data_IF_614687439887
#
_entry.id   IF_614687439887
#
_cell.length_a   1.000
_cell.length_b   1.000
_cell.length_c   1.000
_cell.angle_alpha   90.00
_cell.angle_beta   90.00
_cell.angle_gamma   90.00
#
_symmetry.space_group_name_H-M   'P 1'
#
loop_
_entity.id
_entity.type
_entity.pdbx_description
1 polymer ?
#
# COMPACT_ATOMS: atom_id res chain seq x y z
N UNK A 1 -53.20 2.88 12.91
CA UNK A 1 -52.26 3.61 12.25
C UNK A 1 -51.17 3.03 12.45
N UNK A 2 -50.91 2.23 11.76
CA UNK A 2 -49.89 1.15 11.68
C UNK A 2 -48.19 2.03 10.63
N UNK A 3 -47.31 2.02 11.78
CA UNK A 3 -46.36 2.84 10.92
C UNK A 3 -45.60 1.31 10.74
N UNK A 4 -45.62 1.03 9.46
CA UNK A 4 -44.54 0.56 8.60
C UNK A 4 -43.26 0.79 8.34
N UNK A 5 -42.57 -0.38 9.25
CA UNK A 5 -40.79 0.29 9.65
C UNK A 5 -40.37 0.02 7.99
N UNK A 6 -39.80 0.48 7.23
CA UNK A 6 -39.55 0.51 5.73
C UNK A 6 -38.16 -0.46 5.95
N UNK A 7 -38.58 -1.90 5.08
CA UNK A 7 -37.58 -2.98 4.58
C UNK A 7 -36.36 -2.33 4.69
N UNK A 8 -35.25 -2.22 5.32
CA UNK A 8 -33.91 -1.60 5.12
C UNK A 8 -32.69 -2.76 4.75
N UNK A 9 -33.67 -4.03 3.47
CA UNK A 9 -33.18 -5.09 3.25
C UNK A 9 -32.40 -5.11 1.57
N UNK A 10 -32.27 -3.50 1.43
CA UNK A 10 -30.92 -3.34 0.35
C UNK A 10 -29.38 -3.11 0.84
N UNK A 11 -29.40 -4.44 1.64
CA UNK A 11 -28.17 -5.44 1.11
C UNK A 11 -26.92 -5.07 0.68
N UNK A 12 -26.79 -4.30 1.90
CA UNK A 12 -24.46 -3.54 1.87
C UNK A 12 -23.67 -5.43 2.10
N UNK A 13 -23.82 -5.62 1.08
CA UNK A 13 -22.89 -6.88 0.72
C UNK A 13 -21.80 -6.69 0.88
N UNK A 14 -21.14 -4.79 1.69
CA UNK A 14 -19.79 -4.82 1.66
C UNK A 14 -19.58 -4.86 3.13
N UNK A 15 -20.40 -5.03 3.95
CA UNK A 15 -20.40 -4.86 5.89
C UNK A 15 -20.74 -6.29 6.04
N UNK A 16 -19.91 -6.86 7.12
CA UNK A 16 -20.15 -7.80 8.04
C UNK A 16 -21.27 -7.82 8.72
N UNK A 17 -22.67 -9.11 9.06
CA UNK A 17 -23.61 -8.36 10.02
C UNK A 17 -23.19 -7.96 11.07
N UNK A 18 -23.99 -7.38 11.50
CA UNK A 18 -23.67 -6.62 12.86
C UNK A 18 -23.89 -7.43 13.99
N UNK A 19 -22.49 -7.89 14.70
CA UNK A 19 -23.19 -9.21 15.60
C UNK A 19 -21.85 -8.32 16.64
N UNK A 20 -22.84 -8.53 17.80
CA UNK A 20 -21.60 -7.97 19.58
C UNK A 20 -22.50 -9.19 20.30
N UNK A 21 -21.46 -9.64 20.97
CA UNK A 21 -21.65 -10.39 22.50
C UNK A 21 -21.48 -9.29 23.54
N UNK A 22 -22.14 -9.29 24.37
CA UNK A 22 -21.64 -8.21 25.66
C UNK A 22 -21.49 -8.96 27.11
N UNK A 23 -20.08 -9.03 27.50
CA UNK A 23 -20.07 -9.20 28.86
C UNK A 23 -19.75 -8.25 29.89
N UNK A 24 -20.78 -8.21 30.66
CA UNK A 24 -21.07 -7.47 31.85
C UNK A 24 -19.61 -8.26 33.08
N UNK A 25 -19.19 -7.21 33.56
CA UNK A 25 -18.03 -7.81 34.71
C UNK A 25 -18.38 -7.43 36.05
N UNK A 26 -18.07 -7.56 37.06
CA UNK A 26 -18.19 -7.70 38.53
C UNK A 26 -17.48 -6.34 39.07
N UNK A 27 -17.04 -5.65 38.27
CA UNK A 27 -16.26 -4.33 38.31
C UNK A 27 -17.02 -3.35 37.94
N UNK A 28 -18.14 -3.52 37.25
CA UNK A 28 -19.23 -2.77 36.36
C UNK A 28 -18.43 -2.52 34.75
N UNK A 29 -17.23 -2.51 34.09
CA UNK A 29 -17.03 -2.67 32.97
C UNK A 29 -17.48 -3.88 32.05
N UNK A 30 -17.86 -3.02 30.82
CA UNK A 30 -18.83 -4.10 29.37
C UNK A 30 -17.32 -4.31 28.83
N UNK A 31 -17.50 -5.51 28.31
CA UNK A 31 -16.31 -6.13 27.52
C UNK A 31 -17.56 -6.45 25.47
N UNK A 32 -17.48 -5.87 25.09
CA UNK A 32 -18.04 -5.67 23.56
C UNK A 32 -17.45 -6.81 22.74
N UNK A 33 -17.30 -8.04 22.21
CA UNK A 33 -16.73 -8.27 21.22
C UNK A 33 -17.81 -8.87 19.92
N UNK A 34 -16.93 -8.55 18.61
CA UNK A 34 -17.43 -9.24 17.54
C UNK A 34 -17.42 -10.61 17.81
N UNK A 35 -18.20 -11.95 17.66
CA UNK A 35 -18.41 -13.27 17.84
C UNK A 35 -17.72 -13.88 16.17
N UNK A 36 -17.71 -13.27 15.02
CA UNK A 36 -17.20 -13.63 14.06
C UNK A 36 -15.83 -13.91 13.85
N UNK A 37 -15.34 -14.72 13.74
CA UNK A 37 -13.87 -15.36 13.87
C UNK A 37 -13.03 -14.62 12.42
N UNK A 38 -12.18 -13.80 12.96
CA UNK A 38 -11.31 -12.91 11.74
C UNK A 38 -10.99 -14.18 10.57
N UNK A 39 -10.96 -14.02 9.40
CA UNK A 39 -10.70 -14.47 8.18
C UNK A 39 -9.30 -14.05 8.12
N UNK A 40 -8.72 -15.27 7.20
CA UNK A 40 -6.97 -15.21 6.70
C UNK A 40 -7.13 -13.85 5.99
N UNK A 41 -6.94 -13.01 6.29
CA UNK A 41 -5.99 -11.46 5.29
C UNK A 41 -4.82 -11.87 5.05
N UNK A 42 -4.26 -11.18 3.68
CA UNK A 42 -3.06 -11.46 3.54
C UNK A 42 -2.28 -10.59 4.21
N UNK A 43 -0.63 -11.48 4.16
CA UNK A 43 0.12 -10.59 5.13
C UNK A 43 0.62 -9.63 4.86
N UNK A 44 0.68 -9.09 3.03
CA UNK A 44 1.29 -8.24 2.79
C UNK A 44 0.70 -7.51 1.90
N UNK A 45 0.77 -6.66 1.15
CA UNK A 45 0.58 -5.57 -0.32
C UNK A 45 1.08 -6.66 -1.76
N UNK A 46 2.32 -7.13 -1.17
CA UNK A 46 2.85 -8.00 -2.21
C UNK A 46 1.99 -9.18 -2.45
N UNK A 47 1.35 -9.98 -1.89
CA UNK A 47 0.70 -11.30 -2.32
C UNK A 47 -0.68 -10.85 -2.97
N UNK A 48 -1.17 -9.43 -3.05
CA UNK A 48 -2.19 -9.25 -4.01
C UNK A 48 -1.49 -9.02 -5.39
N UNK A 49 -0.62 -8.08 -5.67
CA UNK A 49 0.24 -8.40 -6.56
C UNK A 49 0.44 -9.77 -7.28
N UNK A 50 1.37 -10.46 -6.60
CA UNK A 50 1.59 -11.99 -6.86
C UNK A 50 0.43 -12.53 -7.31
N UNK A 51 -0.89 -12.48 -6.57
CA UNK A 51 -2.22 -13.31 -6.96
C UNK A 51 -2.85 -12.84 -8.32
N UNK A 52 -2.58 -11.51 -8.44
CA UNK A 52 -3.61 -10.96 -9.39
C UNK A 52 -3.00 -10.80 -10.78
N UNK A 53 -1.18 -11.00 -10.95
CA UNK A 53 -0.42 -11.25 -11.11
C UNK A 53 -0.61 -12.91 -12.23
N UNK A 54 -1.35 -13.65 -11.37
CA UNK A 54 -1.66 -15.22 -11.34
C UNK A 54 -2.85 -15.15 -11.92
N UNK A 55 -3.88 -14.87 -11.83
CA UNK A 55 -5.73 -14.99 -11.82
C UNK A 55 -5.56 -13.70 -13.09
N UNK A 56 -5.36 -12.47 -13.15
CA UNK A 56 -5.57 -11.52 -14.24
C UNK A 56 -4.72 -10.98 -14.75
N UNK A 57 -3.36 -11.73 -15.29
CA UNK A 57 -1.62 -11.49 -16.21
C UNK A 57 -2.40 -9.93 -16.52
N UNK A 58 -2.79 -10.36 -17.92
CA UNK A 58 -3.04 -9.11 -18.73
C UNK A 58 -3.91 -8.00 -18.36
N UNK A 59 -4.79 -7.97 -17.38
CA UNK A 59 -5.39 -6.50 -16.72
C UNK A 59 -4.67 -5.60 -16.53
N UNK A 60 -4.39 -3.97 -17.19
CA UNK A 60 -3.95 -2.73 -17.12
C UNK A 60 -3.95 -2.82 -15.31
N UNK A 61 -3.24 -2.68 -14.58
CA UNK A 61 -2.89 -2.14 -13.44
C UNK A 61 -2.39 -0.93 -13.38
N UNK A 62 -1.21 -0.80 -13.67
CA UNK A 62 -0.57 1.12 -13.81
C UNK A 62 -0.76 1.63 -15.12
N UNK A 63 -1.29 2.72 -15.32
CA UNK A 63 -1.26 3.63 -16.52
C UNK A 63 -0.93 4.89 -15.93
N UNK A 64 -0.12 5.76 -16.98
CA UNK A 64 0.46 7.01 -17.31
C UNK A 64 0.55 8.22 -18.51
N UNK A 65 0.66 9.07 -18.48
CA UNK A 65 0.64 9.97 -20.22
C UNK A 65 2.21 9.58 -20.39
N UNK A 66 2.25 9.66 -21.11
CA UNK A 66 3.71 9.52 -21.52
C UNK A 66 3.18 9.97 -23.05
N UNK A 67 4.43 11.25 -23.57
CA UNK A 67 4.41 11.95 -25.03
C UNK A 67 2.73 11.80 -25.52
N UNK A 68 2.01 11.96 -24.88
CA UNK A 68 0.55 12.27 -24.93
C UNK A 68 -0.02 10.91 -25.72
N UNK A 69 0.79 10.33 -25.43
CA UNK A 69 -0.24 8.73 -25.22
C UNK A 69 -0.23 7.71 -23.94
N UNK A 70 -0.86 6.62 -23.80
CA UNK A 70 -0.96 6.15 -22.44
C UNK A 70 0.20 5.06 -22.37
N UNK A 71 0.73 5.23 -21.25
CA UNK A 71 2.05 3.71 -20.76
C UNK A 71 1.63 2.96 -20.02
N UNK A 72 0.73 1.86 -20.11
CA UNK A 72 0.20 0.88 -19.75
C UNK A 72 1.22 -0.36 -18.68
N UNK A 73 0.64 -0.72 -17.64
CA UNK A 73 1.67 -2.24 -17.01
C UNK A 73 0.98 -2.86 -16.63
N UNK A 74 0.11 -3.79 -17.23
CA UNK A 74 -0.27 -5.39 -16.84
C UNK A 74 -0.14 -5.66 -15.29
N UNK A 75 -0.82 -6.44 -14.58
CA UNK A 75 -0.05 -6.98 -13.15
C UNK A 75 0.88 -7.99 -14.06
N UNK A 76 0.70 -8.71 -14.68
CA UNK A 76 2.51 -9.23 -15.44
C UNK A 76 3.46 -9.37 -15.26
N UNK A 77 3.18 -7.94 -15.77
CA UNK A 77 4.33 -7.18 -16.28
C UNK A 77 5.01 -5.74 -14.70
N UNK A 78 4.17 -5.77 -14.13
CA UNK A 78 4.40 -5.10 -12.54
C UNK A 78 4.76 -6.13 -11.89
N UNK A 79 4.32 -7.18 -11.80
CA UNK A 79 5.39 -8.40 -10.92
C UNK A 79 6.46 -8.64 -10.89
N UNK A 80 6.88 -9.07 -12.49
CA UNK A 80 7.95 -9.01 -12.92
C UNK A 80 9.14 -7.83 -12.70
N UNK A 81 8.78 -6.60 -12.85
CA UNK A 81 9.19 -5.78 -12.76
C UNK A 81 9.44 -5.44 -11.34
N UNK A 82 8.96 -4.79 -10.24
CA UNK A 82 8.57 -5.22 -8.90
C UNK A 82 9.63 -6.19 -8.09
N UNK A 83 10.01 -7.55 -8.97
CA UNK A 83 10.74 -8.60 -8.57
C UNK A 83 12.21 -8.30 -9.44
N UNK A 84 12.62 -7.59 -10.31
CA UNK A 84 13.93 -7.49 -10.78
C UNK A 84 14.38 -6.24 -10.10
N UNK A 85 13.32 -5.07 -9.61
CA UNK A 85 13.74 -4.08 -8.71
C UNK A 85 14.08 -4.91 -7.11
N UNK A 86 13.37 -6.06 -6.60
CA UNK A 86 13.40 -6.23 -5.45
C UNK A 86 15.09 -6.63 -5.43
N UNK A 87 15.14 -7.87 -6.39
CA UNK A 87 16.50 -8.18 -6.64
C UNK A 87 17.98 -7.44 -6.27
N UNK A 88 17.44 -6.26 -7.40
CA UNK A 88 18.42 -5.27 -7.21
C UNK A 88 18.87 -4.69 -5.59
N UNK A 89 17.52 -3.92 -5.21
CA UNK A 89 17.66 -3.52 -4.15
C UNK A 89 18.27 -4.48 -2.66
N UNK A 90 18.10 -5.40 -3.21
CA UNK A 90 18.71 -6.45 -1.84
C UNK A 90 19.91 -7.08 -2.15
N UNK A 91 21.30 -7.04 -3.54
CA UNK A 91 21.99 -6.59 -3.45
C UNK A 91 22.91 -5.16 -3.81
N UNK A 92 21.90 -4.21 -3.34
CA UNK A 92 22.51 -3.05 -2.86
C UNK A 92 22.93 -2.98 -1.63
N UNK A 93 22.03 -3.93 -0.82
CA UNK A 93 22.16 -4.31 0.66
C UNK A 93 21.02 -3.17 1.20
N UNK A 94 20.34 -2.71 0.55
CA UNK A 94 19.26 -2.04 1.18
C UNK A 94 18.43 -2.95 2.38
N UNK A 95 17.79 -2.51 3.22
CA UNK A 95 17.10 -3.43 4.57
C UNK A 95 16.14 -2.35 5.41
N UNK A 96 15.60 -2.73 6.19
CA UNK A 96 14.75 -2.24 7.14
C UNK A 96 15.18 -1.08 7.85
N UNK A 97 17.07 -1.08 7.94
CA UNK A 97 17.76 0.14 8.58
C UNK A 97 18.34 0.71 7.35
N UNK A 98 18.21 0.67 6.03
CA UNK A 98 18.56 1.01 5.04
C UNK A 98 17.95 1.32 3.69
N UNK A 99 16.61 2.07 3.96
CA UNK A 99 15.48 2.27 3.28
C UNK A 99 15.59 2.90 2.25
N UNK A 100 14.96 2.59 1.31
CA UNK A 100 14.63 3.79 -0.46
C UNK A 100 14.02 4.71 -0.04
N UNK A 101 14.67 5.83 -0.28
CA UNK A 101 14.11 6.69 -0.54
C UNK A 101 14.00 7.26 -2.30
N UNK A 102 12.60 8.09 -2.58
CA UNK A 102 12.31 7.98 -3.97
C UNK A 102 11.73 9.56 -3.92
N UNK A 103 12.72 10.22 -4.46
CA UNK A 103 12.63 11.74 -5.17
C UNK A 103 12.54 12.15 -6.45
N UNK A 104 11.24 11.53 -6.80
CA UNK A 104 10.43 11.61 -8.12
C UNK A 104 9.09 11.86 -8.19
N UNK A 105 8.55 12.65 -9.12
CA UNK A 105 6.91 13.39 -9.03
C UNK A 105 6.67 11.55 -9.38
N UNK A 106 5.20 11.54 -9.14
CA UNK A 106 4.31 10.07 -9.07
C UNK A 106 4.31 9.74 -10.96
N UNK A 107 4.36 8.77 -10.90
CA UNK A 107 4.93 7.78 -11.89
C UNK A 107 4.67 6.17 -11.84
N UNK A 108 4.88 5.34 -13.31
CA UNK A 108 4.94 4.17 -13.06
C UNK A 108 6.13 3.79 -12.92
N UNK A 109 7.29 4.26 -12.96
CA UNK A 109 8.62 3.82 -12.04
C UNK A 109 8.80 4.20 -10.46
N UNK A 110 7.81 5.65 -9.95
CA UNK A 110 7.81 5.49 -8.83
C UNK A 110 7.07 5.03 -7.79
N UNK A 111 5.68 3.64 -8.86
CA UNK A 111 5.08 2.23 -8.08
C UNK A 111 6.03 1.69 -8.42
N UNK A 112 7.07 1.19 -9.25
CA UNK A 112 7.58 0.04 -9.24
C UNK A 112 9.12 -0.12 -8.25
N UNK A 113 9.47 0.99 -8.22
CA UNK A 113 10.19 1.16 -6.80
C UNK A 113 9.54 0.82 -5.67
N UNK A 114 8.36 1.38 -5.42
CA UNK A 114 7.58 0.89 -4.23
C UNK A 114 7.33 0.07 -4.16
N UNK A 115 6.86 -0.96 -5.39
CA UNK A 115 6.35 -2.39 -4.97
C UNK A 115 7.64 -2.91 -5.03
N UNK A 116 8.43 -2.82 -5.55
CA UNK A 116 10.14 -3.70 -5.72
C UNK A 116 10.46 -3.96 -4.64
N UNK A 117 10.47 -2.35 -3.35
CA UNK A 117 11.02 -2.24 -2.29
C UNK A 117 9.96 -2.83 -1.07
N UNK A 118 9.10 -2.80 -1.07
CA UNK A 118 7.98 -3.46 -0.41
C UNK A 118 7.78 -5.29 -0.71
N UNK A 119 8.07 -5.37 -1.75
CA UNK A 119 8.41 -6.87 -2.07
C UNK A 119 9.51 -7.26 -1.29
N UNK A 120 10.60 -6.57 -1.45
CA UNK A 120 12.31 -7.17 -0.86
C UNK A 120 11.96 -6.80 0.86
N UNK A 121 10.93 -6.27 1.19
CA UNK A 121 10.83 -6.23 2.68
C UNK A 121 11.78 -4.99 2.93
N UNK A 122 11.84 -3.96 2.09
CA UNK A 122 13.09 -2.37 1.82
C UNK A 122 11.99 -1.69 2.64
N UNK A 123 12.03 -0.88 3.72
CA UNK A 123 10.98 0.26 4.12
C UNK A 123 11.11 1.44 2.60
N UNK A 124 9.97 2.15 2.29
CA UNK A 124 10.34 3.15 1.33
C UNK A 124 9.84 4.67 1.68
N UNK A 125 10.64 5.54 1.31
CA UNK A 125 10.09 6.73 2.17
C UNK A 125 10.05 7.98 0.56
N UNK A 126 8.74 7.98 0.09
CA UNK A 126 8.62 9.05 -0.67
C UNK A 126 8.86 10.46 -0.34
N UNK A 127 9.92 11.09 -1.15
CA UNK A 127 9.95 12.69 -0.81
C UNK A 127 9.31 13.48 -2.01
N UNK A 128 8.65 14.17 -1.33
CA UNK A 128 8.09 15.59 -2.79
C UNK A 128 9.44 16.04 -3.23
N UNK A 129 9.21 16.30 -4.97
CA UNK A 129 10.05 17.00 -5.67
C UNK A 129 9.63 18.43 -5.16
N UNK A 130 8.78 18.94 -4.42
CA UNK A 130 8.90 20.41 -4.53
C UNK A 130 10.01 20.40 -3.17
N UNK A 131 10.58 19.97 -2.45
CA UNK A 131 11.69 20.32 -1.61
C UNK A 131 12.55 19.95 -1.98
N UNK A 132 12.49 19.59 -3.00
CA UNK A 132 14.19 19.64 -4.03
C UNK A 132 13.89 21.37 -4.81
N UNK A 133 13.39 21.20 -5.69
CA UNK A 133 12.83 22.29 -6.17
C UNK A 133 12.76 23.85 -5.96
N UNK A 134 11.88 23.96 -4.91
CA UNK A 134 11.42 25.19 -4.02
C UNK A 134 12.75 25.38 -3.30
N UNK A 135 13.52 25.12 -2.56
CA UNK A 135 14.01 25.13 -1.48
C UNK A 135 15.18 25.67 -2.28
N UNK A 136 16.39 27.25 -1.98
CA UNK A 136 17.41 27.55 -2.42
C UNK A 136 18.11 26.81 -1.36
N UNK A 137 18.19 26.86 -0.19
CA UNK A 137 19.09 26.25 0.71
C UNK A 137 18.75 24.47 0.92
N UNK A 138 17.90 24.17 0.40
CA UNK A 138 17.84 22.18 0.45
C UNK A 138 17.24 21.51 1.91
N UNK A 139 17.52 22.44 3.17
CA UNK A 139 17.74 22.19 4.09
C UNK A 139 16.36 21.41 4.52
N UNK A 140 15.23 20.86 4.53
CA UNK A 140 14.51 19.98 4.84
C UNK A 140 14.63 18.71 4.22
N UNK A 141 14.90 18.54 2.43
CA UNK A 141 15.74 17.83 1.85
C UNK A 141 16.72 17.01 2.84
N UNK A 142 17.76 17.75 2.93
CA UNK A 142 18.72 17.34 3.94
C UNK A 142 18.60 16.69 4.86
N UNK A 143 17.84 17.47 5.57
CA UNK A 143 17.13 17.02 7.03
C UNK A 143 15.76 15.86 7.54
N UNK A 144 15.17 15.00 5.99
CA UNK A 144 14.63 14.02 5.97
C UNK A 144 15.57 12.81 5.89
N UNK A 145 16.89 13.26 4.84
CA UNK A 145 18.03 11.99 4.11
C UNK A 145 18.60 11.87 5.76
N UNK A 146 19.11 12.81 6.97
CA UNK A 146 19.61 12.62 7.53
C UNK A 146 19.09 12.06 8.98
N UNK A 147 17.55 12.13 9.06
CA UNK A 147 16.80 11.14 9.80
C UNK A 147 16.24 9.87 9.14
N UNK A 148 16.39 9.86 8.28
CA UNK A 148 15.92 8.43 7.13
C UNK A 148 17.18 7.44 7.00
N UNK A 149 18.68 8.07 6.66
CA UNK A 149 19.92 7.21 6.44
C UNK A 149 19.19 6.47 5.67
N UNK A 150 19.29 6.82 4.43
CA UNK A 150 19.01 6.06 3.69
C UNK A 150 19.67 5.04 2.84
N UNK A 151 19.73 3.82 1.83
CA UNK A 151 20.42 2.87 1.58
C UNK A 151 20.93 3.19 0.03
N UNK A 152 19.63 3.88 -0.55
CA UNK A 152 19.75 4.56 -2.00
C UNK A 152 18.37 5.74 -1.68
N UNK A 153 18.52 6.35 -2.94
CA UNK A 153 17.36 7.42 -3.16
C UNK A 153 17.39 7.34 -4.53
#
# INVERSE_FOLDING_TARGET
MSMQTADASATYKIFAKPRVEVEQRGDGSVVCRNPSPLEAASRCVGEWLVRNAREIPDRVFLAERSGGRWRELTYRSAHAGARAIATRLLRENLSAQRPLVILSDNGIDHGLLTLGALHAGVPVAPISTAYALMSEDHFKLSSMIKLLTPGAI
#
